data_IF_582744003048
#
_entry.id   IF_582744003048
#
_cell.length_a   1.000
_cell.length_b   1.000
_cell.length_c   1.000
_cell.angle_alpha   90.00
_cell.angle_beta   90.00
_cell.angle_gamma   90.00
#
_symmetry.space_group_name_H-M   'P 1'
#
loop_
_entity.id
_entity.type
_entity.pdbx_description
1 polymer ?
#
# COMPACT_ATOMS: atom_id res chain seq x y z
N UNK A 1 10.17 15.85 10.89
CA UNK A 1 10.27 14.94 10.89
C UNK A 1 10.06 13.79 11.84
N UNK A 2 8.52 12.92 12.10
CA UNK A 2 8.76 12.25 12.76
C UNK A 2 9.52 10.41 12.93
N UNK A 3 9.99 10.20 13.50
CA UNK A 3 10.37 8.89 13.77
C UNK A 3 10.02 8.18 14.71
N UNK A 4 9.08 7.02 14.32
CA UNK A 4 8.98 5.98 15.55
C UNK A 4 10.16 4.22 15.47
N UNK A 5 9.84 4.00 16.33
CA UNK A 5 10.74 2.51 16.61
C UNK A 5 9.77 1.48 16.57
N UNK A 6 10.65 0.51 16.08
CA UNK A 6 9.68 -0.98 16.21
C UNK A 6 8.75 -1.38 17.36
N UNK A 7 8.95 -0.72 18.33
CA UNK A 7 8.14 -1.26 19.19
C UNK A 7 7.03 -0.64 19.37
N UNK A 8 6.95 0.78 19.56
CA UNK A 8 6.08 1.61 18.84
C UNK A 8 4.75 1.18 17.79
N UNK A 9 5.03 0.85 16.37
CA UNK A 9 4.94 1.16 15.94
C UNK A 9 3.81 -0.78 15.45
N UNK A 10 4.44 -1.76 16.18
CA UNK A 10 4.11 -3.19 16.70
C UNK A 10 3.05 -3.08 17.45
N UNK A 11 3.42 -2.37 18.65
CA UNK A 11 2.11 -2.04 19.38
C UNK A 11 0.80 -1.20 18.81
N UNK A 12 0.78 -0.61 18.07
CA UNK A 12 -0.15 0.76 17.61
C UNK A 12 -1.01 -0.27 16.79
N UNK A 13 0.11 -0.95 15.41
CA UNK A 13 -1.13 -1.69 14.54
C UNK A 13 -1.25 -2.90 15.36
N UNK A 14 -1.29 -3.21 15.91
CA UNK A 14 -1.65 -4.46 16.67
C UNK A 14 -0.59 -6.11 16.06
N UNK A 15 0.68 -5.96 15.50
CA UNK A 15 1.04 -6.47 15.05
C UNK A 15 2.18 -7.17 16.22
N UNK A 16 2.14 -8.48 15.66
CA UNK A 16 3.31 -9.38 16.74
C UNK A 16 4.98 -8.58 16.37
N UNK A 17 5.86 -8.40 17.35
CA UNK A 17 6.76 -7.72 16.95
C UNK A 17 7.77 -8.35 16.04
N UNK A 18 7.79 -9.74 16.36
CA UNK A 18 8.82 -10.69 15.69
C UNK A 18 8.26 -10.64 13.94
N UNK A 19 7.04 -10.55 13.97
CA UNK A 19 6.50 -10.33 12.50
C UNK A 19 7.06 -9.01 11.59
N UNK A 20 6.93 -7.91 12.33
CA UNK A 20 7.01 -6.69 12.15
C UNK A 20 8.33 -6.35 11.63
N UNK A 21 9.26 -7.14 12.77
CA UNK A 21 11.17 -6.86 12.65
C UNK A 21 11.13 -7.76 11.35
N UNK A 22 10.32 -8.41 11.21
CA UNK A 22 10.95 -10.10 9.74
C UNK A 22 10.56 -9.00 8.68
N UNK A 23 9.03 -8.03 8.52
CA UNK A 23 9.21 -7.71 7.55
C UNK A 23 9.50 -6.73 7.53
N UNK A 24 9.92 -5.52 8.43
CA UNK A 24 11.43 -4.78 8.26
C UNK A 24 12.57 -4.66 7.32
N UNK A 25 12.94 -6.04 7.60
CA UNK A 25 13.89 -6.81 6.94
C UNK A 25 13.67 -7.43 5.95
N UNK A 26 12.59 -7.80 5.12
CA UNK A 26 12.27 -8.18 3.95
C UNK A 26 11.67 -6.58 3.01
N UNK A 27 11.36 -6.04 3.33
CA UNK A 27 10.87 -4.57 2.55
C UNK A 27 11.69 -3.42 2.44
N UNK A 28 12.58 -3.20 3.49
CA UNK A 28 13.52 -2.07 3.40
C UNK A 28 14.94 -2.12 3.37
N UNK A 29 15.83 -1.21 2.66
CA UNK A 29 17.22 -1.80 2.68
C UNK A 29 17.58 -2.39 4.11
N UNK A 30 19.02 -2.71 4.35
CA UNK A 30 19.78 -2.42 5.84
C UNK A 30 19.42 -1.21 6.38
N UNK A 31 19.67 -1.72 7.60
CA UNK A 31 19.69 -0.17 8.39
C UNK A 31 20.29 0.43 8.12
N UNK A 32 21.16 1.77 7.45
CA UNK A 32 21.79 2.80 7.28
C UNK A 32 22.85 2.74 8.78
N UNK A 33 21.82 2.91 9.94
CA UNK A 33 23.17 3.22 10.80
C UNK A 33 23.27 1.81 11.69
N UNK A 34 22.78 0.54 11.48
CA UNK A 34 23.15 -0.47 12.15
C UNK A 34 24.60 -0.99 11.87
N UNK A 35 24.99 -0.67 10.63
CA UNK A 35 26.33 -1.05 10.65
C UNK A 35 27.57 -0.29 11.23
N UNK A 36 27.00 0.97 11.70
CA UNK A 36 28.39 2.34 12.50
C UNK A 36 28.17 1.65 13.69
N UNK A 37 27.07 1.64 14.39
CA UNK A 37 26.87 1.48 16.03
C UNK A 37 26.04 0.59 16.50
N UNK A 38 26.49 -0.83 16.79
CA UNK A 38 26.11 -1.79 17.52
C UNK A 38 24.90 -1.27 18.28
N UNK A 39 23.80 -2.09 18.24
CA UNK A 39 22.98 -1.23 19.40
C UNK A 39 21.82 -0.32 19.19
N UNK A 40 21.83 0.01 17.92
CA UNK A 40 20.93 1.03 17.57
C UNK A 40 19.90 0.59 17.07
N UNK A 41 18.57 0.84 17.82
CA UNK A 41 17.18 0.72 16.92
C UNK A 41 16.58 0.94 15.66
N UNK A 42 16.50 0.33 14.90
CA UNK A 42 16.12 0.88 13.47
C UNK A 42 14.62 2.01 13.85
N UNK A 43 15.20 3.41 13.30
CA UNK A 43 14.15 3.97 13.19
C UNK A 43 13.27 4.26 12.04
N UNK A 44 12.16 4.58 12.04
CA UNK A 44 11.15 4.24 10.56
C UNK A 44 10.62 5.79 10.79
N UNK A 45 10.53 6.59 9.29
CA UNK A 45 9.61 8.06 9.18
C UNK A 45 8.25 6.94 8.84
N UNK A 46 7.24 7.76 7.93
CA UNK A 46 6.21 7.34 7.70
C UNK A 46 5.96 6.42 6.14
N UNK A 47 7.33 7.09 5.56
CA UNK A 47 7.00 6.19 4.60
C UNK A 47 7.54 4.49 4.75
N UNK A 48 8.85 4.67 5.41
CA UNK A 48 9.52 3.00 5.31
C UNK A 48 8.61 2.44 6.34
N UNK A 49 7.75 3.15 7.17
CA UNK A 49 6.67 2.20 8.45
C UNK A 49 5.97 1.66 7.01
N UNK A 50 4.98 2.73 6.55
CA UNK A 50 3.63 2.45 5.67
C UNK A 50 4.51 1.49 4.42
N UNK A 51 5.47 1.59 4.24
CA UNK A 51 5.67 0.50 3.17
C UNK A 51 6.10 -0.59 3.77
N UNK A 52 6.42 -1.29 5.12
CA UNK A 52 6.23 -2.08 5.82
C UNK A 52 5.26 -3.05 6.03
N UNK A 53 4.44 -1.93 6.48
CA UNK A 53 3.13 -1.91 6.77
C UNK A 53 2.40 -3.05 5.23
N UNK A 54 2.52 -2.06 4.12
CA UNK A 54 1.63 -2.31 3.15
C UNK A 54 2.03 -3.90 2.96
N UNK A 55 3.56 -4.49 2.69
CA UNK A 55 4.12 -5.46 2.38
C UNK A 55 3.40 -6.30 3.19
N UNK A 56 3.46 -6.31 4.99
CA UNK A 56 3.20 -6.98 6.02
C UNK A 56 1.44 -7.42 5.33
N UNK A 57 0.12 -6.80 4.77
CA UNK A 57 -0.84 -6.61 4.77
C UNK A 57 -0.75 -7.42 2.94
N UNK A 58 0.22 -7.66 2.19
CA UNK A 58 -0.09 -8.25 0.73
C UNK A 58 -0.09 -9.40 1.47
N UNK A 59 1.35 -9.83 2.49
CA UNK A 59 1.57 -12.06 2.78
C UNK A 59 0.39 -11.76 3.62
N UNK A 60 -0.09 -10.95 4.77
CA UNK A 60 -0.91 -11.64 5.87
C UNK A 60 -2.03 -11.77 5.33
N UNK A 61 -3.10 -10.88 4.47
CA UNK A 61 -4.48 -10.79 4.60
C UNK A 61 -4.57 -11.07 2.82
N UNK A 62 -3.47 -10.74 2.11
CA UNK A 62 -3.49 -11.24 0.93
C UNK A 62 -3.24 -12.29 0.16
N UNK A 63 -2.23 -12.93 1.04
CA UNK A 63 -1.49 -13.95 0.98
C UNK A 63 -0.50 -14.40 -0.11
N UNK A 64 -0.02 -13.10 -0.09
CA UNK A 64 0.79 -13.09 -1.66
C UNK A 64 2.50 -13.80 -0.53
N UNK A 65 3.33 -14.18 -1.47
CA UNK A 65 4.21 -14.63 -0.86
C UNK A 65 5.58 -13.58 -1.03
N UNK A 66 6.40 -13.41 0.37
CA UNK A 66 7.19 -12.28 0.39
C UNK A 66 8.45 -11.53 -1.04
N UNK A 67 8.53 -12.72 -1.90
CA UNK A 67 8.85 -11.84 -3.25
C UNK A 67 8.23 -11.45 -3.82
N UNK A 68 6.49 -12.02 -4.11
CA UNK A 68 5.73 -11.56 -4.85
C UNK A 68 5.20 -9.82 -3.92
N UNK A 69 5.00 -10.10 -2.69
CA UNK A 69 4.86 -8.91 -2.06
C UNK A 69 6.41 -7.86 -2.36
N UNK A 70 7.12 -8.16 -2.06
CA UNK A 70 8.23 -7.29 -2.85
C UNK A 70 8.48 -7.02 -3.83
N UNK A 71 7.65 -7.52 -4.90
CA UNK A 71 7.61 -7.24 -6.40
C UNK A 71 6.88 -6.12 -6.67
N UNK A 72 5.38 -6.34 -5.89
CA UNK A 72 4.26 -5.71 -6.39
C UNK A 72 4.51 -4.24 -5.64
N UNK A 73 5.16 -3.63 -4.29
CA UNK A 73 5.59 -2.42 -3.36
C UNK A 73 6.58 -2.11 -4.37
N UNK A 74 7.44 -2.79 -4.97
CA UNK A 74 8.52 -1.71 -6.13
C UNK A 74 7.75 -1.42 -7.24
N UNK A 75 6.97 -2.00 -8.03
CA UNK A 75 5.97 -1.96 -9.17
C UNK A 75 5.52 -0.31 -9.15
N UNK A 76 4.65 -0.69 -7.39
CA UNK A 76 3.64 0.10 -7.13
C UNK A 76 4.38 1.60 -6.87
N UNK A 77 5.50 1.43 -6.67
CA UNK A 77 6.17 2.35 -5.81
C UNK A 77 6.77 4.07 -6.24
N UNK A 78 6.86 4.19 -7.54
CA UNK A 78 6.49 5.29 -7.95
C UNK A 78 5.25 5.75 -8.41
N UNK A 79 4.29 5.05 -8.30
CA UNK A 79 2.63 5.24 -8.34
C UNK A 79 2.26 6.31 -6.70
N UNK A 80 2.64 5.10 -5.67
CA UNK A 80 2.20 5.41 -4.47
C UNK A 80 2.75 6.82 -4.31
N UNK A 81 4.30 7.11 -3.96
CA UNK A 81 4.73 8.03 -3.99
C UNK A 81 4.08 9.57 -4.32
N UNK A 82 4.08 9.20 -6.06
CA UNK A 82 3.50 10.44 -6.98
C UNK A 82 2.04 10.85 -6.15
N UNK A 83 0.95 9.75 -5.41
CA UNK A 83 0.05 10.28 -5.13
C UNK A 83 -0.21 10.25 -3.46
N UNK A 84 1.11 11.13 -2.85
CA UNK A 84 0.87 11.20 -1.68
C UNK A 84 1.19 9.91 -0.49
N UNK A 85 1.34 8.64 -0.88
CA UNK A 85 0.87 7.82 0.00
C UNK A 85 1.94 7.58 0.86
N UNK A 86 3.85 8.32 0.88
CA UNK A 86 4.35 8.08 1.72
C UNK A 86 4.83 9.13 2.17
N UNK A 87 4.19 10.32 2.08
CA UNK A 87 4.19 11.70 2.71
C UNK A 87 3.02 12.02 3.74
N UNK A 88 4.00 12.58 4.70
CA UNK A 88 2.78 12.52 6.20
C UNK A 88 2.16 14.20 6.11
N UNK A 89 1.15 14.44 5.83
CA UNK A 89 0.68 15.83 5.93
C UNK A 89 -0.29 15.78 7.24
N UNK A 90 0.28 16.34 8.43
CA UNK A 90 -0.06 16.56 9.90
C UNK A 90 -1.54 17.52 9.79
N UNK A 91 -1.66 18.15 8.46
CA UNK A 91 -3.32 18.93 8.51
C UNK A 91 -4.32 17.91 8.19
N UNK A 92 -5.09 17.48 9.13
CA UNK A 92 -6.89 16.61 8.65
C UNK A 92 -7.36 17.58 7.73
N UNK A 93 -6.85 18.84 6.84
CA UNK A 93 -8.26 19.00 6.07
C UNK A 93 -9.18 17.98 5.83
N UNK A 94 -9.97 18.11 6.01
CA UNK A 94 -10.65 16.91 5.44
C UNK A 94 -10.96 16.91 3.70
N UNK A 95 -10.41 17.46 3.07
CA UNK A 95 -9.99 17.78 2.06
C UNK A 95 -8.74 16.84 1.27
N UNK A 96 -8.31 16.62 1.98
CA UNK A 96 -6.76 15.93 2.08
C UNK A 96 -7.05 13.90 2.40
N UNK A 97 -8.28 13.86 2.53
CA UNK A 97 -8.33 12.34 2.48
C UNK A 97 -7.93 12.08 1.08
N UNK A 98 -6.91 10.79 0.32
CA UNK A 98 -6.17 10.67 -0.66
C UNK A 98 -7.86 10.43 -1.37
N UNK A 99 -8.33 10.69 -2.84
CA UNK A 99 -9.34 9.96 -3.32
C UNK A 99 -9.40 8.93 -3.22
N UNK A 100 -10.30 8.42 -3.19
CA UNK A 100 -10.51 6.87 -3.22
C UNK A 100 -10.39 5.69 -4.29
N UNK A 101 -9.23 5.49 -3.92
CA UNK A 101 -8.01 4.64 -4.67
C UNK A 101 -8.09 3.12 -4.61
N UNK A 102 -8.41 2.68 -5.50
CA UNK A 102 -8.45 0.85 -5.56
C UNK A 102 -7.45 0.71 -6.11
N UNK A 103 -6.33 -0.66 -5.79
CA UNK A 103 -5.63 -0.86 -7.13
C UNK A 103 -6.13 -2.73 -7.02
N UNK A 104 -6.07 -2.95 -8.39
CA UNK A 104 -6.60 -4.31 -8.67
C UNK A 104 -5.06 -4.97 -9.17
N UNK A 105 -4.81 -6.21 -8.40
CA UNK A 105 -3.39 -6.67 -8.84
C UNK A 105 -3.88 -7.65 -9.77
N UNK A 106 -3.55 -7.84 -10.70
CA UNK A 106 -3.69 -9.14 -11.76
C UNK A 106 -2.55 -10.13 -12.12
N UNK A 107 -2.34 -11.44 -11.78
CA UNK A 107 -1.63 -12.10 -11.85
C UNK A 107 -1.59 -12.21 -13.62
N UNK A 108 -0.72 -12.37 -14.35
CA UNK A 108 -0.86 -12.52 -15.83
C UNK A 108 0.26 -13.17 -16.95
N UNK A 109 1.17 -13.95 -15.69
CA UNK A 109 1.95 -14.63 -15.76
C UNK A 109 2.88 -15.32 -14.72
N UNK A 110 3.90 -16.24 -15.18
CA UNK A 110 4.40 -16.67 -13.67
C UNK A 110 5.63 -15.58 -13.60
N UNK A 111 5.29 -15.01 -12.42
CA UNK A 111 6.01 -13.75 -11.40
C UNK A 111 5.80 -12.34 -12.09
N UNK A 112 4.28 -12.36 -13.11
CA UNK A 112 3.84 -11.19 -13.16
C UNK A 112 3.03 -10.69 -13.37
N UNK A 113 3.02 -9.32 -12.42
CA UNK A 113 1.84 -8.59 -11.85
C UNK A 113 1.22 -7.34 -13.23
N UNK A 114 0.17 -7.38 -13.42
CA UNK A 114 -0.58 -5.87 -14.12
C UNK A 114 -1.38 -5.17 -12.94
N UNK A 115 -1.28 -3.90 -13.12
CA UNK A 115 -2.22 -3.27 -12.03
C UNK A 115 -3.47 -2.21 -13.01
N UNK A 116 -4.15 -2.19 -11.93
CA UNK A 116 -5.72 -1.18 -12.52
C UNK A 116 -5.83 -0.17 -11.61
N UNK A 117 -5.57 0.87 -11.62
CA UNK A 117 -5.59 2.00 -10.45
C UNK A 117 -7.22 2.58 -10.67
N UNK A 118 -8.34 2.32 -10.41
CA UNK A 118 -9.14 3.10 -10.25
C UNK A 118 -9.15 3.87 -9.06
N UNK A 119 -10.03 5.12 -9.22
CA UNK A 119 -10.17 6.57 -8.76
C UNK A 119 -11.93 6.84 -9.00
N UNK A 120 -12.85 6.98 -7.94
CA UNK A 120 -14.34 7.05 -8.05
C UNK A 120 -14.04 8.85 -8.52
N UNK A 121 -14.44 9.21 -10.03
CA UNK A 121 -14.46 10.34 -10.26
C UNK A 121 -15.79 11.13 -9.70
N UNK A 122 -16.92 10.69 -10.16
CA UNK A 122 -18.23 11.03 -9.83
C UNK A 122 -18.74 9.49 -9.40
N UNK A 123 -20.06 10.22 -8.52
CA UNK A 123 -21.18 9.49 -8.18
C UNK A 123 -22.06 10.09 -8.79
N UNK A 124 -23.03 9.51 -9.45
CA UNK A 124 -24.54 9.84 -9.43
C UNK A 124 -26.17 9.17 -9.09
N UNK A 125 -26.32 9.35 -8.79
CA UNK A 125 -27.85 8.59 -7.96
C UNK A 125 -28.29 8.58 -9.21
N UNK A 126 -29.02 7.25 -9.59
CA UNK A 126 -29.68 6.58 -10.90
C UNK A 126 -31.12 7.19 -10.06
N UNK A 127 -31.25 6.50 -8.92
CA UNK A 127 -32.68 6.04 -8.09
C UNK A 127 -31.67 6.62 -6.68
N UNK A 128 -32.71 5.93 -5.71
CA UNK A 128 -33.02 6.09 -4.28
C UNK A 128 -31.92 4.41 -3.97
N UNK A 129 -31.74 3.71 -4.81
CA UNK A 129 -31.05 2.31 -4.69
C UNK A 129 -29.99 1.73 -5.23
N UNK A 130 -30.03 2.79 -6.40
CA UNK A 130 -28.55 2.71 -7.62
C UNK A 130 -27.70 4.13 -7.82
N UNK A 131 -26.52 3.89 -7.39
CA UNK A 131 -25.62 4.92 -7.90
C UNK A 131 -24.54 4.31 -8.69
N UNK A 132 -24.60 5.26 -10.07
CA UNK A 132 -23.73 5.16 -11.17
C UNK A 132 -22.60 5.92 -10.88
N UNK A 133 -21.10 4.72 -10.45
CA UNK A 133 -19.74 5.71 -10.40
C UNK A 133 -18.92 5.83 -11.34
N UNK A 134 -18.75 6.62 -11.94
CA UNK A 134 -17.57 6.74 -12.92
C UNK A 134 -15.86 6.66 -12.27
N UNK A 135 -15.76 6.08 -13.07
CA UNK A 135 -14.22 5.60 -12.73
C UNK A 135 -13.17 6.28 -13.52
N UNK A 136 -12.00 6.98 -13.06
CA UNK A 136 -10.55 7.21 -13.61
C UNK A 136 -9.53 6.12 -13.44
N UNK A 137 -9.05 5.04 -14.16
CA UNK A 137 -8.36 4.40 -14.69
C UNK A 137 -7.45 4.93 -14.89
N UNK A 138 -5.96 4.22 -14.50
CA UNK A 138 -4.77 4.14 -14.43
C UNK A 138 -4.12 2.73 -14.26
N UNK A 139 -3.20 2.39 -15.87
CA UNK A 139 -2.59 0.93 -15.92
C UNK A 139 -1.36 0.81 -15.29
N UNK A 140 -0.61 0.01 -14.98
CA UNK A 140 0.53 -0.11 -14.88
C UNK A 140 1.56 -1.52 -15.21
N UNK A 141 2.17 -1.60 -15.78
CA UNK A 141 2.43 -3.25 -16.17
C UNK A 141 1.75 -3.51 -17.47
N UNK A 142 1.02 -2.61 -17.92
CA UNK A 142 0.06 -3.27 -18.98
C UNK A 142 -0.30 -1.98 -20.07
N UNK A 143 -0.70 -2.39 -20.98
CA UNK A 143 -1.62 -1.27 -21.68
C UNK A 143 -3.19 -1.50 -21.88
N UNK A 144 -3.67 -2.23 -21.58
CA UNK A 144 -4.99 -3.23 -21.53
C UNK A 144 -5.34 -3.70 -20.10
N UNK A 145 -6.21 -3.15 -19.83
CA UNK A 145 -7.09 -3.58 -18.61
C UNK A 145 -6.83 -5.24 -18.54
N UNK A 146 -6.01 -6.22 -18.01
CA UNK A 146 -5.97 -7.93 -17.96
C UNK A 146 -7.52 -8.30 -17.71
N UNK A 147 -8.46 -7.94 -17.32
CA UNK A 147 -9.75 -8.74 -16.88
C UNK A 147 -10.53 -8.22 -18.19
N UNK A 148 -10.35 -7.02 -18.87
CA UNK A 148 -11.23 -6.57 -19.85
C UNK A 148 -10.85 -7.33 -21.12
N UNK A 149 -9.36 -7.49 -21.16
CA UNK A 149 -8.34 -8.44 -22.27
C UNK A 149 -8.49 -10.19 -22.67
N UNK A 150 -9.60 -10.12 -20.96
CA UNK A 150 -9.18 -11.71 -20.92
C UNK A 150 -7.92 -12.34 -20.77
N UNK A 151 -6.61 -12.04 -20.22
CA UNK A 151 -5.34 -12.08 -19.72
C UNK A 151 -5.74 -12.53 -18.35
N UNK A 152 -6.55 -12.37 -17.80
CA UNK A 152 -6.33 -12.36 -16.39
C UNK A 152 -7.87 -12.59 -16.19
N UNK A 153 -8.02 -13.72 -14.80
CA UNK A 153 -9.61 -14.45 -14.85
C UNK A 153 -9.83 -13.69 -13.49
N UNK A 154 -9.35 -13.41 -12.82
CA UNK A 154 -9.40 -12.52 -11.27
C UNK A 154 -8.47 -11.67 -11.36
N UNK A 155 -8.74 -10.60 -10.26
CA UNK A 155 -7.57 -9.76 -9.51
C UNK A 155 -7.48 -9.55 -7.96
N UNK A 156 -7.06 -9.63 -7.02
CA UNK A 156 -6.88 -9.11 -5.75
C UNK A 156 -7.01 -7.46 -5.80
N UNK A 157 -8.26 -7.10 -4.84
CA UNK A 157 -8.33 -5.65 -4.72
C UNK A 157 -7.74 -5.29 -3.54
N UNK A 158 -7.20 -4.11 -3.81
CA UNK A 158 -6.73 -3.29 -2.52
C UNK A 158 -7.19 -1.97 -1.94
N UNK A 159 -7.66 -1.98 -1.23
CA UNK A 159 -8.33 -0.44 -1.39
C UNK A 159 -7.51 0.29 -0.77
N UNK A 160 -5.99 0.97 -1.45
CA UNK A 160 -4.95 1.85 -0.77
C UNK A 160 -5.29 2.77 0.11
N UNK A 161 -6.28 3.76 -0.33
CA UNK A 161 -6.61 4.79 0.37
C UNK A 161 -7.06 4.64 1.70
N UNK A 162 -8.45 3.19 2.29
CA UNK A 162 -8.63 3.22 3.44
C UNK A 162 -7.70 2.78 4.05
N UNK A 163 -6.93 2.05 3.24
CA UNK A 163 -5.63 0.96 4.29
C UNK A 163 -4.45 1.87 4.81
N UNK A 164 -4.32 3.04 3.74
CA UNK A 164 -3.17 4.06 4.45
C UNK A 164 -3.78 4.93 5.62
N UNK A 165 -5.15 5.43 5.09
CA UNK A 165 -5.97 6.52 6.72
C UNK A 165 -5.78 5.52 7.75
N UNK A 166 -6.33 4.08 7.24
CA UNK A 166 -6.24 3.02 9.04
C UNK A 166 -5.20 3.09 9.31
N UNK A 167 -3.92 2.88 8.67
CA UNK A 167 -2.48 2.83 9.00
C UNK A 167 -1.93 4.14 10.17
N UNK A 168 -2.22 5.62 9.08
CA UNK A 168 -2.21 7.12 9.88
C UNK A 168 -2.44 6.82 11.12
N UNK A 169 -4.25 6.52 11.60
CA UNK A 169 -5.07 6.86 12.36
C UNK A 169 -4.62 6.28 13.55
N UNK A 170 -3.65 4.88 13.50
CA UNK A 170 -2.72 4.33 14.49
C UNK A 170 -1.71 4.47 15.00
N UNK A 171 -1.01 5.33 14.36
CA UNK A 171 0.38 5.89 14.00
C UNK A 171 0.25 7.18 14.76
N UNK A 172 -0.71 7.98 14.58
CA UNK A 172 -1.28 9.15 15.28
C UNK A 172 -1.38 10.06 16.25
#
# INVERSE_FOLDING_TARGET
>A
MIYYNSKYLSEKLGINPAKWKRWAREFLPPDPLGGLQSGVARQFNVKDAFKVYLGGYLVSEMKFTIPYASQILTELSAWLQNNGFFSFSPRRDSKNCPQPYHIYIYGVGPQRFAYAVRMVAATESCDERHHQQTFLQTLIGTDKDPLIAGTAKSGHLLAISALYCDFLDHIA
#
